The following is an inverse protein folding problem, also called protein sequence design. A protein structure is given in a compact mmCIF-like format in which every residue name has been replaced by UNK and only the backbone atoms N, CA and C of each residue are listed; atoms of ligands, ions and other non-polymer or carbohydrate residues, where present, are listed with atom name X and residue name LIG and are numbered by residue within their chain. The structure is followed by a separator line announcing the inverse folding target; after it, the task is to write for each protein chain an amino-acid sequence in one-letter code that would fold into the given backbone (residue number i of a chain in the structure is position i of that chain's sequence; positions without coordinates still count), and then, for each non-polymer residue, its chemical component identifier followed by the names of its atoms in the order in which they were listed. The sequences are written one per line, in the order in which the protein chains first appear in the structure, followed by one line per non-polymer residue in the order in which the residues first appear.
data_IF_354103493904
#
_entry.id   IF_354103493904
#
_cell.length_a   1.000
_cell.length_b   1.000
_cell.length_c   1.000
_cell.angle_alpha   90.00
_cell.angle_beta   90.00
_cell.angle_gamma   90.00
#
_symmetry.space_group_name_H-M   'P 1'
#
loop_
_entity.id
_entity.type
_entity.pdbx_description
1 polymer ?
#
# COMPACT_ATOMS: atom_id res chain seq x y z
N UNK A 1 1.69 -10.80 -11.95
CA UNK A 1 2.15 -9.49 -10.83
C UNK A 1 2.77 -8.40 -10.57
N UNK A 2 4.12 -9.35 -10.49
CA UNK A 2 5.54 -8.32 -10.67
C UNK A 2 5.34 -7.01 -10.94
N UNK A 3 5.45 -7.19 -12.51
CA UNK A 3 6.01 -6.06 -13.55
C UNK A 3 4.48 -5.09 -13.15
N UNK A 4 3.24 -5.83 -13.11
CA UNK A 4 1.73 -4.84 -12.26
C UNK A 4 2.15 -3.73 -11.95
N UNK A 5 2.88 -4.58 -10.55
CA UNK A 5 3.22 -3.64 -8.57
C UNK A 5 4.29 -2.93 -9.39
N UNK A 6 5.40 -3.58 -9.98
CA UNK A 6 6.33 -1.88 -10.59
C UNK A 6 5.86 -1.04 -11.22
N UNK A 7 4.77 -1.36 -12.60
CA UNK A 7 4.23 -0.08 -13.06
C UNK A 7 3.12 0.69 -12.05
N UNK A 8 2.99 0.03 -11.04
CA UNK A 8 1.76 0.95 -10.04
C UNK A 8 2.71 1.94 -9.23
N UNK A 9 4.20 1.52 -8.71
CA UNK A 9 4.92 2.23 -8.24
C UNK A 9 5.35 3.32 -8.94
N UNK A 10 5.81 2.85 -10.17
CA UNK A 10 6.37 4.01 -11.31
C UNK A 10 4.74 5.17 -11.31
N UNK A 11 3.65 4.98 -11.35
CA UNK A 11 2.81 5.22 -11.82
C UNK A 11 2.46 6.45 -10.57
N UNK A 12 2.72 5.72 -9.34
CA UNK A 12 2.25 6.83 -8.16
C UNK A 12 3.14 7.43 -7.74
N UNK A 13 4.54 7.30 -8.21
CA UNK A 13 5.85 8.01 -7.85
C UNK A 13 5.69 9.17 -8.70
N UNK A 14 5.49 8.63 -9.98
CA UNK A 14 5.29 10.02 -10.92
C UNK A 14 3.98 10.75 -10.85
N UNK A 15 2.98 10.76 -9.61
CA UNK A 15 2.09 10.85 -9.35
C UNK A 15 1.72 12.42 -8.12
N UNK A 16 2.76 11.60 -7.16
CA UNK A 16 2.52 12.01 -5.92
C UNK A 16 3.81 12.58 -5.25
N UNK A 17 3.93 13.68 -4.97
CA UNK A 17 5.13 13.62 -4.46
C UNK A 17 5.32 13.35 -3.37
N UNK A 18 7.10 12.56 -3.33
CA UNK A 18 7.58 12.33 -1.77
C UNK A 18 9.08 12.48 -1.42
N UNK A 19 9.63 12.64 0.15
CA UNK A 19 10.55 12.95 0.14
C UNK A 19 11.41 11.78 0.38
N UNK A 20 12.64 11.70 0.54
CA UNK A 20 13.80 10.69 0.55
C UNK A 20 13.43 11.07 2.59
N UNK A 21 14.43 9.76 3.01
CA UNK A 21 14.70 8.51 2.80
C UNK A 21 13.06 7.48 1.79
N UNK A 22 13.70 6.56 1.33
CA UNK A 22 12.67 5.62 0.97
C UNK A 22 12.64 4.39 1.59
N UNK A 23 12.00 3.67 2.31
CA UNK A 23 11.79 2.62 3.27
C UNK A 23 10.94 1.76 2.45
N UNK A 24 11.74 0.46 1.92
CA UNK A 24 11.18 -0.68 1.46
C UNK A 24 11.43 -1.70 2.91
N UNK A 25 9.65 -2.22 2.72
CA UNK A 25 9.55 -2.84 3.99
C UNK A 25 9.25 -4.33 3.77
N UNK A 26 9.86 -5.62 4.55
CA UNK A 26 9.36 -6.67 3.92
C UNK A 26 10.22 -7.17 2.78
N UNK A 27 11.16 -6.31 2.41
CA UNK A 27 12.07 -6.53 1.02
C UNK A 27 12.19 -7.56 0.15
N UNK A 28 12.46 -8.57 1.41
CA UNK A 28 12.93 -9.81 0.88
C UNK A 28 14.40 -9.94 0.11
N UNK A 29 14.67 -11.39 -0.22
CA UNK A 29 15.66 -11.51 -0.49
C UNK A 29 16.00 -11.29 -2.30
N UNK A 30 15.20 -10.58 -2.96
CA UNK A 30 15.23 -10.70 -3.88
C UNK A 30 15.56 -9.39 -4.98
N UNK A 31 16.81 -9.12 -6.22
CA UNK A 31 17.31 -8.27 -6.30
C UNK A 31 16.29 -7.13 -6.71
N UNK A 32 16.54 -6.27 -6.20
CA UNK A 32 16.27 -4.80 -6.22
C UNK A 32 15.40 -4.60 -7.09
N UNK A 33 13.96 -4.59 -7.26
CA UNK A 33 12.94 -4.10 -8.56
C UNK A 33 12.68 -3.21 -8.34
N UNK A 34 12.23 -2.50 -7.34
CA UNK A 34 11.77 -1.38 -6.98
C UNK A 34 13.28 0.21 -7.08
N UNK A 35 14.19 -0.36 -6.08
CA UNK A 35 15.43 0.66 -5.95
C UNK A 35 15.14 1.20 -7.39
N UNK A 36 15.83 0.64 -8.58
CA UNK A 36 16.04 1.26 -10.05
C UNK A 36 15.05 2.57 -10.46
N UNK A 37 13.51 2.40 -9.38
CA UNK A 37 12.44 3.59 -9.69
C UNK A 37 13.15 4.51 -8.83
N UNK A 38 14.07 4.72 -8.23
CA UNK A 38 14.36 5.71 -7.47
C UNK A 38 16.08 6.57 -7.19
N UNK A 39 16.74 6.71 -8.54
CA UNK A 39 17.74 6.80 -8.93
C UNK A 39 18.38 8.14 -8.29
N UNK A 40 19.48 8.16 -7.69
CA UNK A 40 20.08 9.07 -6.61
C UNK A 40 19.06 9.37 -5.50
N UNK A 41 18.59 8.93 -4.93
CA UNK A 41 18.03 8.92 -3.70
C UNK A 41 18.42 7.69 -3.20
N UNK A 42 18.17 7.50 -1.05
CA UNK A 42 18.57 6.86 -0.36
C UNK A 42 17.66 6.44 -0.11
N UNK A 43 17.81 4.76 -0.70
CA UNK A 43 16.52 3.45 -0.33
C UNK A 43 17.23 2.51 1.02
N UNK A 44 16.49 2.12 1.43
CA UNK A 44 16.88 1.36 2.87
C UNK A 44 15.84 -0.23 2.55
N UNK A 45 16.62 -0.74 2.28
CA UNK A 45 15.82 -2.02 2.53
C UNK A 45 15.56 -2.97 3.73
N UNK A 46 14.59 -2.84 4.72
CA UNK A 46 13.75 -3.65 5.83
C UNK A 46 13.11 -4.93 5.71
N UNK A 47 14.20 -6.25 6.72
CA UNK A 47 13.51 -6.98 6.80
C UNK A 47 13.30 -8.26 7.80
N UNK A 48 12.85 -8.99 8.40
CA UNK A 48 13.01 -9.53 10.05
C UNK A 48 14.39 -10.42 9.25
N UNK A 49 15.07 -9.86 9.07
CA UNK A 49 15.89 -11.38 8.48
C UNK A 49 17.27 -10.66 7.00
N UNK A 50 18.54 -11.18 7.18
CA UNK A 50 19.26 -10.77 6.13
C UNK A 50 19.12 -12.33 5.30
N UNK A 51 19.90 -12.26 4.07
CA UNK A 51 19.61 -13.17 3.07
C UNK A 51 21.26 -13.35 2.66
N UNK A 52 21.50 -14.96 1.77
CA UNK A 52 22.70 -15.13 1.70
C UNK A 52 22.51 -14.84 -0.14
N UNK A 53 23.57 -14.17 -0.81
CA UNK A 53 23.97 -12.97 -0.25
C UNK A 53 23.84 -11.99 0.02
N UNK A 54 24.29 -11.50 1.87
CA UNK A 54 23.30 -9.85 2.41
C UNK A 54 22.68 -8.35 1.22
N UNK A 55 21.37 -8.72 1.77
CA UNK A 55 20.91 -7.53 1.23
C UNK A 55 20.03 -6.69 2.12
N UNK A 56 20.12 -6.77 3.07
CA UNK A 56 19.16 -6.16 4.57
C UNK A 56 19.94 -4.94 4.60
N UNK A 57 19.00 -3.79 4.39
CA UNK A 57 20.32 -2.80 5.03
C UNK A 57 19.88 -2.61 6.78
N UNK A 58 18.42 -3.06 6.77
CA UNK A 58 17.80 -2.99 8.19
C UNK A 58 17.23 -4.07 9.06
N UNK A 59 17.61 -4.77 9.60
CA UNK A 59 16.86 -5.89 10.50
C UNK A 59 16.18 -5.60 11.24
N UNK A 60 14.60 -5.47 11.13
CA UNK A 60 14.12 -5.51 12.43
C UNK A 60 12.85 -6.38 12.25
N UNK A 61 11.53 -6.43 12.80
CA UNK A 61 10.43 -6.81 12.46
C UNK A 61 9.61 -5.49 12.20
N UNK A 62 8.54 -5.57 11.19
CA UNK A 62 7.87 -4.61 10.94
C UNK A 62 7.08 -4.10 11.46
N UNK A 63 6.70 -4.93 12.81
CA UNK A 63 5.75 -4.65 14.22
C UNK A 63 6.67 -4.30 15.09
N UNK A 64 7.46 -3.62 14.95
CA UNK A 64 8.34 -3.31 16.21
C UNK A 64 9.83 -2.81 15.06
N UNK A 65 9.75 -1.69 14.41
CA UNK A 65 11.03 -0.81 13.72
C UNK A 65 11.05 -0.35 14.62
N UNK A 66 12.10 -0.77 16.03
CA UNK A 66 12.55 0.15 16.93
C UNK A 66 14.13 0.89 16.29
N UNK A 67 14.54 0.30 15.63
CA UNK A 67 16.16 1.07 14.85
C UNK A 67 15.37 2.44 14.27
N UNK A 68 14.44 2.30 13.66
CA UNK A 68 13.98 3.57 12.63
C UNK A 68 12.95 4.40 13.39
N UNK A 69 13.82 5.68 13.65
CA UNK A 69 13.28 6.81 14.08
C UNK A 69 11.50 7.16 13.72
N UNK A 70 11.22 7.66 14.68
CA UNK A 70 9.72 8.47 14.16
C UNK A 70 9.87 9.60 12.99
N UNK A 71 8.72 9.71 12.49
CA UNK A 71 8.71 10.23 11.56
C UNK A 71 9.95 10.95 11.00
N UNK A 72 10.97 10.12 9.98
CA UNK A 72 12.24 9.83 9.97
C UNK A 72 12.39 9.29 8.26
N UNK A 73 11.27 8.76 7.59
CA UNK A 73 10.80 8.26 6.15
C UNK A 73 9.76 8.85 5.39
N UNK A 74 10.19 9.55 4.41
CA UNK A 74 9.47 10.22 3.78
C UNK A 74 8.73 9.40 2.22
N UNK A 75 8.63 7.84 2.10
CA UNK A 75 8.18 7.40 1.57
C UNK A 75 8.09 5.39 2.01
N UNK A 76 7.07 5.13 2.16
CA UNK A 76 7.08 3.49 2.54
C UNK A 76 6.64 2.82 1.41
N UNK A 77 7.45 1.84 1.06
CA UNK A 77 7.02 0.73 -0.19
C UNK A 77 6.35 -0.29 0.88
N UNK A 78 5.48 -1.03 0.60
CA UNK A 78 5.20 -2.44 1.77
C UNK A 78 4.01 -3.32 0.81
N UNK A 79 4.72 -4.07 -0.13
CA UNK A 79 4.37 -4.44 -1.21
C UNK A 79 3.99 -5.98 -1.18
N UNK A 80 3.09 -6.79 -1.02
CA UNK A 80 2.95 -7.97 -1.71
C UNK A 80 3.48 -8.96 0.43
N UNK A 81 3.22 -7.88 1.48
CA UNK A 81 3.69 -8.51 2.73
C UNK A 81 2.68 -8.48 3.79
N UNK A 82 1.72 -7.59 3.68
CA UNK A 82 0.65 -7.28 4.92
C UNK A 82 -0.24 -9.05 4.65
N UNK A 83 -0.33 -9.83 3.79
CA UNK A 83 -0.89 -10.85 4.07
C UNK A 83 -0.39 -11.93 4.91
N UNK A 84 1.05 -11.77 5.43
CA UNK A 84 2.43 -12.42 5.83
C UNK A 84 2.26 -12.19 7.23
N UNK A 85 1.91 -11.13 8.07
CA UNK A 85 1.82 -10.41 9.01
C UNK A 85 0.83 -11.00 10.08
N UNK A 86 1.45 -11.68 10.54
CA UNK A 86 -0.15 -12.32 12.63
C UNK A 86 -0.94 -11.04 12.71
N UNK A 87 -0.10 -9.83 12.76
CA UNK A 87 -1.12 -8.95 13.29
C UNK A 87 -0.76 -7.63 12.51
N UNK A 88 -1.49 -7.49 11.18
CA UNK A 88 -1.37 -6.19 10.49
C UNK A 88 -1.55 -4.84 10.56
N UNK A 89 -2.57 -4.57 11.57
CA UNK A 89 -2.50 -3.46 12.71
C UNK A 89 -0.82 -2.98 12.77
N UNK A 90 -0.25 -3.73 13.40
CA UNK A 90 0.80 -3.36 14.55
C UNK A 90 1.85 -2.71 13.30
N UNK A 91 1.54 -3.52 12.34
CA UNK A 91 3.16 -3.22 11.25
C UNK A 91 2.91 -1.53 10.68
N UNK A 92 1.41 -1.51 10.42
CA UNK A 92 0.75 -0.09 9.44
C UNK A 92 0.25 0.87 10.64
N UNK A 93 0.49 0.70 12.09
CA UNK A 93 0.78 1.27 12.98
C UNK A 93 2.47 1.85 13.30
N UNK A 94 3.07 1.34 12.95
CA UNK A 94 4.52 0.87 13.13
C UNK A 94 4.95 2.15 11.61
N UNK A 95 4.63 1.57 10.32
CA UNK A 95 4.54 2.37 9.34
C UNK A 95 4.55 3.65 9.43
N UNK A 96 3.62 3.84 10.11
CA UNK A 96 2.93 5.38 10.34
C UNK A 96 3.58 6.44 11.20
N UNK A 97 4.35 5.49 12.25
CA UNK A 97 5.04 6.24 13.23
C UNK A 97 6.75 6.33 12.60
N UNK A 98 7.04 5.40 12.05
CA UNK A 98 8.05 6.19 10.99
C UNK A 98 8.67 7.14 9.69
N UNK A 99 6.92 7.86 9.22
CA UNK A 99 6.44 8.31 8.49
C UNK A 99 6.84 9.81 8.83
N UNK A 100 6.99 11.02 7.70
CA UNK A 100 6.85 12.30 8.04
C UNK A 100 5.29 12.49 8.11
N UNK A 101 5.54 13.48 8.50
CA UNK A 101 4.00 14.53 8.28
C UNK A 101 4.13 14.63 6.57
N UNK A 102 2.74 14.02 5.88
CA UNK A 102 3.09 14.13 4.50
C UNK A 102 2.81 13.40 4.18
N UNK A 103 4.17 12.32 4.48
CA UNK A 103 4.98 11.36 3.92
C UNK A 103 3.97 10.17 3.34
N UNK A 104 4.46 9.34 2.35
CA UNK A 104 3.50 8.73 1.50
C UNK A 104 3.91 7.12 1.56
N UNK A 105 2.76 6.07 2.14
CA UNK A 105 2.52 4.68 2.06
C UNK A 105 1.83 4.27 0.35
N UNK A 106 2.80 3.44 -0.09
CA UNK A 106 2.56 2.77 -1.75
C UNK A 106 2.61 0.97 -0.67
N UNK A 107 1.07 0.41 -0.79
CA UNK A 107 0.68 -0.43 0.07
C UNK A 107 0.27 -1.31 -1.01
N UNK A 108 0.64 -2.76 -1.28
CA UNK A 108 0.04 -3.88 -2.34
C UNK A 108 -0.14 -4.76 -1.32
N UNK A 109 -1.31 -5.70 -1.39
CA UNK A 109 -1.61 -7.27 -1.30
C UNK A 109 -2.88 -7.87 -1.71
N UNK A 110 -2.72 -9.33 -1.68
CA UNK A 110 -3.64 -10.09 -2.34
C UNK A 110 -4.96 -10.09 -2.21
N UNK A 111 -5.93 -10.54 -3.14
CA UNK A 111 -7.07 -10.60 -2.51
C UNK A 111 -7.57 -11.93 -2.93
N UNK A 112 -7.96 -12.60 -4.51
CA UNK A 112 -7.98 -13.68 -4.95
C UNK A 112 -7.01 -14.26 -5.45
N UNK A 113 -6.16 -14.55 -4.47
CA UNK A 113 -5.17 -15.38 -4.88
C UNK A 113 -4.44 -17.12 -3.94
N UNK A 114 -3.88 -17.76 -4.46
CA UNK A 114 -3.70 -19.18 -4.34
C UNK A 114 -3.38 -19.12 -2.68
N UNK A 115 -3.61 -20.00 -1.98
CA UNK A 115 -2.56 -20.20 -0.54
C UNK A 115 -1.28 -20.43 -0.44
N UNK A 116 -0.07 -19.46 -0.40
CA UNK A 116 1.36 -19.58 -0.67
C UNK A 116 2.05 -19.75 0.83
N UNK A 117 2.71 -20.34 1.60
CA UNK A 117 3.40 -20.68 2.48
C UNK A 117 4.99 -20.35 2.56
N UNK A 118 5.63 -19.42 2.00
CA UNK A 118 6.67 -18.98 2.17
C UNK A 118 6.79 -17.66 2.21
N UNK A 119 6.45 -16.95 3.42
CA UNK A 119 6.42 -17.27 4.75
C UNK A 119 4.85 -17.88 5.00
N UNK A 120 4.47 -17.46 6.14
CA UNK A 120 2.94 -18.08 6.67
C UNK A 120 2.05 -16.83 5.77
N UNK A 121 0.90 -17.45 5.59
CA UNK A 121 -0.17 -16.98 4.41
C UNK A 121 -1.35 -16.67 5.75
N UNK A 122 -1.70 -15.69 6.47
CA UNK A 122 -2.93 -15.33 7.39
C UNK A 122 -3.84 -15.04 6.37
N UNK A 123 -3.56 -13.62 5.82
CA UNK A 123 -4.99 -12.89 5.59
C UNK A 123 -5.47 -12.65 4.27
N UNK A 124 -6.16 -12.17 3.37
CA UNK A 124 -7.22 -11.83 2.41
C UNK A 124 -7.52 -10.30 2.59
N UNK A 125 -7.49 -9.43 2.42
CA UNK A 125 -7.90 -7.90 2.29
C UNK A 125 -9.22 -7.66 1.59
N UNK A 126 -10.41 -7.12 2.14
CA UNK A 126 -11.44 -6.37 1.33
C UNK A 126 -10.77 -4.60 1.11
N UNK A 127 -11.39 -3.92 0.31
CA UNK A 127 -11.28 -2.46 -0.06
C UNK A 127 -11.55 -2.21 1.41
N UNK A 128 -13.27 -2.55 2.12
CA UNK A 128 -13.61 -2.27 3.39
C UNK A 128 -12.65 -2.47 4.88
N UNK A 129 -11.76 -3.38 4.64
CA UNK A 129 -10.57 -4.10 5.04
C UNK A 129 -9.31 -3.25 5.54
N UNK A 130 -8.69 -2.72 4.09
CA UNK A 130 -8.16 -2.24 4.24
C UNK A 130 -8.33 -0.49 4.15
N UNK A 131 -9.34 0.33 4.33
CA UNK A 131 -10.42 1.27 4.79
C UNK A 131 -9.94 0.92 6.35
N UNK A 132 -9.89 0.55 6.54
CA UNK A 132 -10.15 -0.17 8.11
C UNK A 132 -8.73 -0.25 8.82
N UNK A 133 -7.44 -0.52 8.19
CA UNK A 133 -6.39 -1.02 8.65
C UNK A 133 -5.44 0.83 8.53
N UNK A 134 -6.03 1.61 7.63
CA UNK A 134 -5.47 2.82 6.88
C UNK A 134 -6.52 3.60 7.75
N UNK A 135 -6.84 3.58 8.75
CA UNK A 135 -7.58 4.59 9.52
C UNK A 135 -7.45 5.86 10.00
N UNK A 136 -5.58 6.08 9.71
CA UNK A 136 -5.16 7.23 10.09
C UNK A 136 -4.72 7.82 9.01
N UNK A 137 -4.71 7.42 7.51
CA UNK A 137 -3.92 7.75 6.77
C UNK A 137 -5.71 8.83 5.68
N UNK A 138 -4.75 9.36 4.81
CA UNK A 138 -5.41 10.00 3.95
C UNK A 138 -5.27 8.56 2.80
N UNK A 139 -6.53 8.41 1.82
CA UNK A 139 -6.15 7.36 1.05
C UNK A 139 -6.39 7.99 -0.28
N UNK A 140 -5.12 8.74 -0.77
CA UNK A 140 -5.08 9.43 -2.39
C UNK A 140 -5.75 8.51 -3.31
N UNK A 141 -5.75 6.94 -3.42
CA UNK A 141 -5.63 6.35 -4.27
C UNK A 141 -5.63 4.69 -4.24
N UNK A 142 -7.13 3.75 -4.69
CA UNK A 142 -6.89 2.33 -4.24
C UNK A 142 -7.44 1.71 -5.47
N UNK A 143 -6.61 0.80 -5.74
CA UNK A 143 -6.13 0.63 -7.80
C UNK A 143 -6.79 -1.26 -7.49
N UNK A 144 -7.50 -2.07 -8.14
CA UNK A 144 -7.80 -3.40 -8.54
C UNK A 144 -7.33 -4.02 -9.28
N UNK A 145 -6.93 -5.04 -9.01
CA UNK A 145 -5.89 -5.61 -9.64
C UNK A 145 -6.89 -6.59 -10.48
N UNK A 146 -6.69 -6.68 -11.82
CA UNK A 146 -7.64 -7.11 -12.55
C UNK A 146 -9.49 -7.01 -12.80
N UNK A 147 -10.23 -8.38 -12.74
CA UNK A 147 -11.52 -8.19 -12.55
C UNK A 147 -11.92 -7.44 -11.12
N UNK A 148 -13.04 -6.13 -11.06
CA UNK A 148 -13.82 -5.54 -10.19
C UNK A 148 -14.73 -6.67 -8.91
N UNK A 149 -15.24 -7.78 -9.63
CA UNK A 149 -15.75 -8.25 -8.64
C UNK A 149 -15.04 -9.54 -7.95
N UNK A 150 -13.58 -9.81 -8.67
CA UNK A 150 -12.57 -10.41 -8.25
C UNK A 150 -11.58 -9.86 -8.23
N UNK A 151 -10.55 -8.85 -7.81
CA UNK A 151 -9.93 -8.58 -8.06
C UNK A 151 -8.68 -9.58 -7.86
N UNK A 152 -7.16 -9.78 -8.24
CA UNK A 152 -6.33 -10.39 -7.73
C UNK A 152 -5.52 -10.22 -6.62
N UNK A 153 -5.16 -8.89 -6.64
CA UNK A 153 -5.08 -7.75 -5.04
C UNK A 153 -5.50 -6.42 -5.88
N UNK A 154 -5.05 -5.75 -4.18
CA UNK A 154 -5.51 -4.46 -3.76
C UNK A 154 -4.24 -3.60 -3.83
N UNK A 155 -4.09 -2.31 -4.59
CA UNK A 155 -2.87 -1.58 -4.51
C UNK A 155 -3.35 -0.07 -3.88
N UNK A 156 -3.07 0.65 -2.72
CA UNK A 156 -3.14 1.57 -2.08
C UNK A 156 -2.09 2.17 -2.30
N UNK A 157 -2.01 4.14 -2.38
CA UNK A 157 -1.35 5.60 -2.16
C UNK A 157 -2.33 5.95 -1.55
N UNK A 158 -1.53 5.86 -0.34
CA UNK A 158 -2.12 6.76 0.89
C UNK A 158 -0.70 7.99 1.58
N UNK A 159 -1.19 8.73 2.55
CA UNK A 159 -0.22 10.06 2.90
C UNK A 159 -0.61 9.97 4.56
N UNK A 160 0.17 10.08 5.21
CA UNK A 160 0.26 10.37 6.96
C UNK A 160 -0.13 11.80 6.49
N UNK A 161 -1.72 12.05 6.80
CA UNK A 161 -2.29 13.13 7.40
C UNK A 161 -2.33 13.51 8.72
N UNK A 162 -2.25 15.15 9.55
CA UNK A 162 -2.65 15.35 10.50
C UNK A 162 -4.22 15.92 10.51
N UNK A 163 -4.91 15.73 9.19
CA UNK A 163 -6.42 15.76 9.25
C UNK A 163 -7.71 15.11 9.53
N UNK A 164 -7.90 14.46 10.48
CA UNK A 164 -8.61 13.58 10.82
C UNK A 164 -9.55 13.34 10.01
N UNK A 165 -10.36 14.37 9.23
CA UNK A 165 -11.65 14.50 8.82
C UNK A 165 -11.16 13.52 7.64
N UNK A 166 -9.81 13.81 7.03
CA UNK A 166 -9.86 13.06 5.72
C UNK A 166 -9.07 11.17 5.70
N UNK A 167 -8.70 10.73 7.03
CA UNK A 167 -8.67 9.53 7.25
C UNK A 167 -10.09 8.55 6.86
N UNK A 168 -8.72 7.73 6.44
CA UNK A 168 -9.49 6.22 5.91
C UNK A 168 -10.73 6.67 5.14
N UNK A 169 -11.07 7.44 4.55
CA UNK A 169 -12.22 7.57 3.28
C UNK A 169 -11.23 6.31 1.98
N UNK A 170 -11.84 5.72 1.74
CA UNK A 170 -11.97 5.56 0.25
C UNK A 170 -12.03 6.50 -0.94
N UNK A 171 -11.03 6.74 -1.63
CA UNK A 171 -11.29 7.62 -2.72
C UNK A 171 -11.91 6.48 -3.81
N UNK A 172 -12.54 6.78 -4.84
CA UNK A 172 -13.33 6.16 -6.06
C UNK A 172 -12.45 5.06 -6.46
N UNK A 173 -12.73 3.88 -6.43
CA UNK A 173 -12.04 2.81 -6.78
C UNK A 173 -11.41 2.91 -8.29
N UNK A 174 -10.13 2.66 -8.51
CA UNK A 174 -9.45 2.43 -9.37
C UNK A 174 -9.31 0.89 -10.13
N UNK A 175 -9.18 0.83 -11.44
CA UNK A 175 -8.67 -0.67 -12.13
C UNK A 175 -7.56 -0.59 -12.92
N UNK A 176 -6.69 -1.49 -12.49
CA UNK A 176 -5.96 -2.03 -13.49
C UNK A 176 -5.81 -2.87 -14.34
N UNK A 177 -5.82 -3.18 -15.53
CA UNK A 177 -5.88 -4.40 -16.36
C UNK A 177 -7.46 -4.18 -17.75
N UNK A 178 -7.93 -3.23 -17.60
CA UNK A 178 -8.44 -2.67 -19.19
C UNK A 178 -8.92 -1.17 -19.19
N UNK A 179 -9.30 -0.84 -20.30
CA UNK A 179 -9.66 0.03 -20.86
C UNK A 179 -10.58 1.02 -19.98
N UNK A 180 -9.73 2.39 -19.61
CA UNK A 180 -10.10 3.35 -18.66
C UNK A 180 -11.84 3.92 -18.56
N UNK A 181 -12.57 3.57 -20.09
CA UNK A 181 -13.50 3.94 -20.18
C UNK A 181 -14.81 3.33 -19.38
N UNK A 182 -14.89 2.59 -18.58
CA UNK A 182 -15.61 1.92 -17.37
C UNK A 182 -15.71 2.44 -16.22
N UNK A 183 -14.94 3.35 -15.96
CA UNK A 183 -14.72 4.16 -14.48
C UNK A 183 -15.76 4.55 -14.49
N UNK A 184 -16.14 5.32 -15.78
CA UNK A 184 -16.95 6.71 -15.34
C UNK A 184 -18.34 6.41 -15.57
N UNK A 185 -18.82 4.94 -15.97
CA UNK A 185 -20.08 4.22 -16.10
C UNK A 185 -20.52 4.28 -14.36
N UNK A 186 -19.53 3.46 -13.39
CA UNK A 186 -19.98 3.06 -12.26
C UNK A 186 -19.79 4.39 -11.41
N UNK A 187 -19.30 5.53 -11.58
CA UNK A 187 -19.14 6.80 -11.17
C UNK A 187 -20.64 7.53 -11.29
N UNK A 188 -21.24 7.09 -11.80
CA UNK A 188 -22.48 7.95 -12.16
C UNK A 188 -23.63 7.09 -11.67
N UNK A 189 -23.48 5.54 -11.19
CA UNK A 189 -24.28 4.81 -10.61
C UNK A 189 -24.02 4.82 -9.16
N UNK A 190 -22.96 4.83 -8.94
CA UNK A 190 -22.85 5.37 -7.07
C UNK A 190 -23.14 7.18 -6.82
N UNK A 191 -23.02 7.65 -7.33
CA UNK A 191 -24.24 9.20 -7.48
C UNK A 191 -25.27 8.86 -7.57
N UNK A 192 -25.93 8.13 -9.06
CA UNK A 192 -27.42 7.87 -8.66
C UNK A 192 -27.99 6.92 -7.02
N UNK A 193 -27.34 5.69 -6.44
CA UNK A 193 -27.76 5.78 -5.76
C UNK A 193 -27.82 6.91 -3.97
N UNK A 194 -26.54 7.08 -4.04
CA UNK A 194 -26.34 8.15 -3.04
C UNK A 194 -27.87 9.48 -2.92
N UNK A 195 -28.51 9.77 -4.29
CA UNK A 195 -29.47 10.12 -4.32
C UNK A 195 -30.68 9.95 -4.20
N UNK A 196 -30.73 8.29 -4.52
CA UNK A 196 -31.68 7.71 -4.18
C UNK A 196 -32.30 7.41 -2.33
N UNK A 197 -31.16 7.17 -1.34
CA UNK A 197 -31.00 7.12 0.12
C UNK A 197 -31.64 8.22 0.76
N UNK A 198 -30.70 10.14 0.14
CA UNK A 198 -30.81 10.80 1.01
C UNK A 198 -32.54 11.48 0.46
N UNK A 199 -33.52 11.21 -0.38
CA UNK A 199 -34.72 11.95 -0.18
C UNK A 199 -35.30 10.52 0.74
N UNK A 200 -35.53 10.71 1.59
CA UNK A 200 -36.24 10.38 2.36
C UNK A 200 -36.99 11.09 3.81
N UNK A 201 -38.02 11.31 3.64
CA UNK A 201 -38.26 12.45 4.93
C UNK A 201 -37.98 11.93 6.70
#
# INVERSE_FOLDING_TARGET
MREAIVNYVKWAIERFSFEEPILDTCAGWEPNFYRPLFPGKRYIKQDMRDFDPPCIDMICDITDMKPISDESVGLVLNLESLEHLPYPQKGIDEIYRVLRPDGLLILTTVMHFKIHRAPKDYWRFTPDGIELLLNRFKILDCTLEGDLKRPKGIWVTAQKTSHQEEWGKLPLLRRVGSDDRIIKKLGRRVARLKRIFHTQP
#
